data_IF_201109161819
#
_entry.id   IF_201109161819
#
_cell.length_a   1.000
_cell.length_b   1.000
_cell.length_c   1.000
_cell.angle_alpha   90.00
_cell.angle_beta   90.00
_cell.angle_gamma   90.00
#
_symmetry.space_group_name_H-M   'P 1'
#
loop_
_entity.id
_entity.type
_entity.pdbx_description
1 polymer ?
#
# COMPACT_ATOMS: atom_id res chain seq x y z
N UNK A 1 -15.94 -1.06 -11.47
CA UNK A 1 -16.95 -1.04 -12.40
C UNK A 1 -16.33 -2.46 -13.95
N UNK A 2 -17.55 -3.12 -13.97
CA UNK A 2 -17.06 -3.59 -15.64
C UNK A 2 -17.31 -2.51 -16.55
N UNK A 3 -18.31 -2.14 -16.65
CA UNK A 3 -18.81 -0.97 -17.81
C UNK A 3 -17.61 0.72 -16.95
N UNK A 4 -17.32 1.61 -18.11
CA UNK A 4 -17.07 2.37 -18.43
C UNK A 4 -17.66 3.28 -19.07
N UNK A 5 -19.28 3.33 -18.79
CA UNK A 5 -20.38 4.40 -19.31
C UNK A 5 -20.34 5.65 -17.93
N UNK A 6 -19.73 6.55 -18.24
CA UNK A 6 -20.37 7.53 -17.04
C UNK A 6 -21.89 8.11 -16.69
N UNK A 7 -21.98 7.94 -15.64
CA UNK A 7 -23.33 8.19 -15.11
C UNK A 7 -23.43 8.79 -14.08
N UNK A 8 -24.84 9.58 -13.42
CA UNK A 8 -24.52 10.42 -12.54
C UNK A 8 -24.06 10.04 -10.85
N UNK A 9 -22.83 10.46 -10.49
CA UNK A 9 -22.43 10.36 -9.69
C UNK A 9 -21.01 8.77 -9.82
N UNK A 10 -20.62 8.78 -11.01
CA UNK A 10 -19.61 8.06 -11.17
C UNK A 10 -18.51 8.80 -11.12
N UNK A 11 -17.20 8.02 -10.60
CA UNK A 11 -16.26 8.58 -10.49
C UNK A 11 -14.91 7.64 -11.53
N UNK A 12 -13.97 8.38 -12.26
CA UNK A 12 -13.32 7.76 -12.67
C UNK A 12 -11.99 7.66 -11.60
N UNK A 13 -11.33 5.89 -11.47
CA UNK A 13 -10.30 5.76 -10.41
C UNK A 13 -9.50 4.67 -11.52
N UNK A 14 -7.99 4.90 -11.21
CA UNK A 14 -7.19 3.81 -11.93
C UNK A 14 -7.53 2.31 -11.17
N UNK A 15 -7.07 1.86 -12.13
CA UNK A 15 -7.60 0.00 -11.62
C UNK A 15 -6.77 -0.75 -10.74
N UNK A 16 -5.20 0.20 -10.09
CA UNK A 16 -4.75 -0.04 -8.73
C UNK A 16 -5.65 0.73 -7.60
N UNK A 17 -5.97 1.40 -7.82
CA UNK A 17 -7.03 2.51 -6.74
C UNK A 17 -8.29 1.32 -6.61
N UNK A 18 -8.44 0.57 -7.63
CA UNK A 18 -10.11 -0.05 -7.31
C UNK A 18 -9.79 -1.45 -6.70
N UNK A 19 -8.45 -1.83 -7.10
CA UNK A 19 -8.24 -2.93 -6.49
C UNK A 19 -7.66 -3.11 -4.97
N UNK A 20 -7.41 -1.46 -4.61
CA UNK A 20 -6.75 -1.19 -3.31
C UNK A 20 -8.22 -1.21 -2.52
N UNK A 21 -9.34 -0.51 -3.11
CA UNK A 21 -10.68 -0.35 -2.32
C UNK A 21 -11.12 -1.42 -2.29
N UNK A 22 -11.58 -2.60 -3.43
CA UNK A 22 -11.81 -3.85 -3.09
C UNK A 22 -11.31 -3.99 -1.69
N UNK A 23 -9.73 -4.43 -1.64
CA UNK A 23 -9.00 -5.09 -0.43
C UNK A 23 -9.82 -4.41 0.69
N UNK A 24 -9.32 -3.16 1.11
CA UNK A 24 -10.05 -2.42 2.27
C UNK A 24 -11.53 -2.36 2.35
N UNK A 25 -12.62 -2.61 1.01
CA UNK A 25 -13.79 -2.77 1.43
C UNK A 25 -13.90 -4.02 2.46
N UNK A 26 -13.42 -5.00 2.31
CA UNK A 26 -13.61 -6.09 3.34
C UNK A 26 -13.80 -5.76 4.88
N UNK A 27 -12.87 -4.79 5.37
CA UNK A 27 -13.03 -4.86 6.79
C UNK A 27 -14.05 -3.60 6.81
N UNK A 28 -14.08 -2.86 5.70
CA UNK A 28 -15.21 -1.75 6.06
C UNK A 28 -16.44 -2.14 6.03
N UNK A 29 -16.88 -3.41 5.59
CA UNK A 29 -18.41 -3.84 5.02
C UNK A 29 -18.41 -4.62 6.96
N UNK A 30 -17.24 -5.45 7.11
CA UNK A 30 -17.35 -6.12 8.75
C UNK A 30 -17.72 -4.97 9.25
N UNK A 31 -17.33 -4.20 9.26
CA UNK A 31 -17.62 -2.90 10.28
C UNK A 31 -18.87 -2.44 10.43
N UNK A 32 -20.03 -2.44 9.46
CA UNK A 32 -21.13 -2.50 9.21
C UNK A 32 -22.29 -3.41 9.58
N UNK A 33 -22.90 -2.85 10.57
CA UNK A 33 -23.75 -4.01 11.71
C UNK A 33 -24.84 -4.12 10.12
N UNK A 34 -25.86 -3.63 9.52
CA UNK A 34 -26.21 -3.15 8.34
C UNK A 34 -26.32 -4.40 7.85
N UNK A 35 -24.81 -4.57 6.71
CA UNK A 35 -24.43 -5.41 6.12
C UNK A 35 -24.26 -6.98 6.62
N UNK A 36 -23.51 -6.98 7.96
CA UNK A 36 -23.55 -8.04 8.44
C UNK A 36 -24.58 -8.92 8.72
N UNK A 37 -25.71 -7.89 8.77
CA UNK A 37 -27.01 -8.98 9.50
C UNK A 37 -27.69 -8.94 8.03
N UNK A 38 -27.42 -8.31 6.83
CA UNK A 38 -28.24 -8.58 5.71
C UNK A 38 -27.78 -9.39 5.06
N UNK A 39 -25.96 -9.30 5.04
CA UNK A 39 -25.10 -10.35 4.18
C UNK A 39 -24.55 -11.29 5.29
N UNK A 40 -25.22 -12.11 6.05
CA UNK A 40 -24.58 -13.07 6.50
C UNK A 40 -23.01 -14.45 6.49
N UNK A 41 -23.33 -14.75 5.14
CA UNK A 41 -22.75 -15.81 4.10
C UNK A 41 -21.48 -15.07 3.64
N UNK A 42 -21.86 -13.65 3.21
CA UNK A 42 -20.64 -12.87 3.21
C UNK A 42 -19.33 -12.72 4.10
N UNK A 43 -20.10 -12.32 5.60
CA UNK A 43 -19.30 -12.11 6.37
C UNK A 43 -18.59 -13.27 6.53
N UNK A 44 -18.82 -14.60 6.93
CA UNK A 44 -18.10 -15.67 7.26
C UNK A 44 -16.94 -15.73 6.31
N UNK A 45 -17.91 -15.55 4.63
CA UNK A 45 -16.54 -15.99 3.57
C UNK A 45 -15.58 -14.87 3.63
N UNK A 46 -15.77 -13.43 4.06
CA UNK A 46 -14.95 -12.16 4.08
C UNK A 46 -13.89 -12.91 5.60
N UNK A 47 -14.44 -12.99 6.87
CA UNK A 47 -13.77 -13.87 7.58
C UNK A 47 -12.63 -14.64 7.44
N UNK A 48 -13.16 -15.58 6.57
CA UNK A 48 -12.22 -16.94 6.27
C UNK A 48 -11.21 -16.49 5.29
N UNK A 49 -11.38 -15.40 4.40
CA UNK A 49 -10.31 -14.55 3.36
C UNK A 49 -9.28 -13.89 4.24
N UNK A 50 -9.98 -13.05 5.12
CA UNK A 50 -8.89 -12.35 6.50
C UNK A 50 -8.08 -13.18 6.96
N UNK A 51 -8.46 -14.58 7.26
CA UNK A 51 -7.96 -15.24 8.14
C UNK A 51 -6.56 -15.98 7.45
N UNK A 52 -6.90 -15.87 6.11
CA UNK A 52 -6.39 -17.14 5.26
C UNK A 52 -4.82 -16.51 4.73
N UNK A 53 -5.43 -14.21 4.53
CA UNK A 53 -4.37 -13.61 4.02
C UNK A 53 -3.35 -13.69 5.27
N UNK A 54 -3.74 -13.57 6.77
CA UNK A 54 -3.28 -13.02 7.75
C UNK A 54 -2.15 -14.82 8.09
N UNK A 55 -2.96 -15.97 7.61
CA UNK A 55 -1.75 -17.25 7.93
C UNK A 55 -1.17 -17.10 6.64
N UNK A 56 -0.78 -16.42 6.00
CA UNK A 56 -0.07 -16.34 4.61
C UNK A 56 1.19 -15.57 5.14
N UNK A 57 1.11 -14.66 5.52
CA UNK A 57 1.89 -13.75 6.30
C UNK A 57 2.57 -13.96 7.44
N UNK A 58 2.30 -14.67 8.22
CA UNK A 58 2.71 -15.82 9.25
C UNK A 58 3.32 -16.67 8.89
N UNK A 59 3.39 -17.10 7.50
CA UNK A 59 4.12 -18.52 7.18
C UNK A 59 5.44 -17.82 6.40
N UNK A 60 5.14 -16.47 6.10
CA UNK A 60 5.62 -15.62 4.62
C UNK A 60 6.96 -15.12 5.96
N UNK A 61 6.90 -15.11 7.10
CA UNK A 61 7.67 -14.31 7.98
C UNK A 61 8.53 -15.59 8.80
N UNK A 62 7.76 -16.67 8.90
CA UNK A 62 9.01 -17.86 8.99
C UNK A 62 9.31 -18.66 7.75
N UNK A 63 9.51 -18.19 6.81
CA UNK A 63 10.05 -18.90 5.95
C UNK A 63 11.05 -17.38 4.87
N UNK A 64 11.57 -16.41 5.94
CA UNK A 64 12.81 -15.76 6.01
C UNK A 64 13.94 -15.72 5.56
N UNK A 65 14.11 -17.38 5.24
CA UNK A 65 15.31 -18.06 5.30
C UNK A 65 15.12 -18.39 3.23
N UNK A 66 15.47 -17.64 2.05
CA UNK A 66 15.35 -18.34 1.11
C UNK A 66 14.10 -17.91 0.31
N UNK A 67 14.21 -16.95 -1.01
CA UNK A 67 13.98 -16.35 -2.32
C UNK A 67 12.80 -16.67 -2.69
N UNK A 68 12.42 -15.01 -3.28
CA UNK A 68 11.24 -14.87 -4.47
C UNK A 68 10.24 -15.01 -4.20
N UNK A 69 9.52 -13.95 -4.07
CA UNK A 69 8.41 -13.03 -5.17
C UNK A 69 7.93 -11.64 -4.71
N UNK A 70 8.39 -10.84 -5.57
CA UNK A 70 7.94 -9.20 -5.19
C UNK A 70 8.46 -8.92 -6.59
N UNK A 71 7.23 -8.86 -7.53
CA UNK A 71 7.75 -8.03 -8.66
C UNK A 71 6.80 -6.81 -9.02
N UNK A 72 5.38 -6.47 -7.92
CA UNK A 72 4.63 -5.04 -8.21
C UNK A 72 4.40 -4.66 -6.86
N UNK A 73 5.02 -4.97 -5.45
CA UNK A 73 4.62 -3.89 -4.16
C UNK A 73 6.32 -3.82 -3.86
N UNK A 74 7.30 -4.26 -5.06
CA UNK A 74 8.76 -3.66 -4.52
C UNK A 74 8.79 -2.38 -4.89
N UNK A 75 8.42 -2.31 -6.18
CA UNK A 75 8.26 -1.35 -6.86
C UNK A 75 8.07 0.19 -6.18
N UNK A 76 6.81 0.57 -5.77
CA UNK A 76 6.64 1.34 -4.94
C UNK A 76 7.01 1.62 -3.67
N UNK A 77 7.64 0.98 -2.88
CA UNK A 77 8.34 0.93 -1.57
C UNK A 77 9.65 0.99 -2.16
N UNK A 78 10.53 0.64 -3.54
CA UNK A 78 11.75 0.58 -3.91
C UNK A 78 12.19 2.52 -3.92
N UNK A 79 10.94 2.63 -5.10
CA UNK A 79 10.53 4.24 -5.28
C UNK A 79 10.46 5.48 -4.19
N UNK A 80 10.05 4.89 -3.00
CA UNK A 80 9.30 5.35 -1.90
C UNK A 80 10.80 5.37 -1.16
N UNK A 81 11.48 4.31 -0.85
CA UNK A 81 13.21 4.33 -0.12
C UNK A 81 14.00 5.11 -1.23
N UNK A 82 14.55 4.76 -2.72
CA UNK A 82 14.82 5.65 -3.33
C UNK A 82 14.79 7.37 -2.90
N UNK A 83 13.50 7.95 -3.24
CA UNK A 83 13.41 9.29 -3.03
C UNK A 83 13.34 9.71 -1.63
N UNK A 84 13.30 8.73 -0.58
CA UNK A 84 13.74 9.50 0.99
C UNK A 84 15.07 9.10 0.44
N UNK A 85 16.00 8.16 0.30
CA UNK A 85 17.29 8.03 0.54
C UNK A 85 18.32 9.30 -0.37
N UNK A 86 17.33 9.85 -1.81
CA UNK A 86 17.56 11.09 -2.12
C UNK A 86 17.53 12.24 -1.47
N UNK A 87 16.55 12.45 -0.88
CA UNK A 87 15.95 13.04 -0.35
C UNK A 87 17.12 13.96 0.80
N UNK A 88 18.06 12.45 1.66
CA UNK A 88 18.92 12.55 2.65
C UNK A 88 19.81 12.98 2.15
N UNK A 89 20.72 12.26 1.38
CA UNK A 89 21.77 12.80 0.49
C UNK A 89 21.85 14.37 0.00
N UNK A 90 20.55 14.95 -0.09
CA UNK A 90 20.67 15.99 -0.61
C UNK A 90 20.79 17.33 0.28
N UNK A 91 20.37 16.86 1.38
CA UNK A 91 20.19 17.93 2.46
C UNK A 91 21.41 17.69 3.57
N UNK A 92 22.41 16.39 3.15
CA UNK A 92 23.80 16.44 3.49
C UNK A 92 24.88 16.95 3.08
N UNK A 93 24.41 16.90 1.17
CA UNK A 93 25.57 17.87 0.33
C UNK A 93 25.38 19.18 0.35
N UNK A 94 24.13 19.50 0.45
CA UNK A 94 23.88 21.40 1.41
C UNK A 94 24.54 21.91 1.95
N UNK A 95 24.51 21.43 3.35
CA UNK A 95 24.75 21.75 4.54
C UNK A 95 26.40 21.35 4.47
N UNK A 96 26.87 19.97 3.63
CA UNK A 96 28.46 20.41 3.74
C UNK A 96 28.76 21.74 2.49
N UNK A 97 27.86 21.72 1.49
CA UNK A 97 28.46 23.25 0.26
C UNK A 97 28.33 24.60 1.61
N UNK A 98 27.13 24.58 2.49
CA UNK A 98 27.07 25.77 3.44
C UNK A 98 28.08 26.13 4.66
N UNK A 99 28.76 25.11 4.59
CA UNK A 99 29.99 24.65 5.74
C UNK A 99 31.11 25.28 5.00
N UNK A 100 31.09 24.64 3.68
CA UNK A 100 32.20 24.58 2.91
C UNK A 100 32.58 26.42 2.15
N UNK A 101 31.48 26.83 1.72
CA UNK A 101 31.46 28.42 1.42
C UNK A 101 31.44 29.22 3.08
N UNK A 102 30.92 29.08 3.61
CA UNK A 102 31.40 29.37 5.63
C UNK A 102 32.62 29.45 5.57
N UNK A 103 33.55 28.81 5.70
CA UNK A 103 34.74 28.41 5.93
C UNK A 103 35.71 29.22 4.61
N UNK A 104 35.63 28.54 3.56
CA UNK A 104 35.67 29.72 2.36
C UNK A 104 35.77 31.15 2.41
N UNK A 105 35.18 31.80 3.35
CA UNK A 105 35.02 32.94 2.79
C UNK A 105 35.57 34.03 4.25
N UNK A 106 35.36 32.92 5.74
CA UNK A 106 36.40 33.30 6.69
C UNK A 106 37.56 33.05 6.64
#
# INVERSE_FOLDING_TARGET
MLEKTPTLGSIETTDNQKRCLAAESLETNLKNKMFCELFPEYVEEIEKLLKERQEAILHMDNTNMSDSEIMTEQQSNMYFIMTNLFVLVGFVCLAYMVKYVLVSIS
#
